data_IF_189481064797
#
_entry.id   IF_189481064797
#
_cell.length_a   1.000
_cell.length_b   1.000
_cell.length_c   1.000
_cell.angle_alpha   90.00
_cell.angle_beta   90.00
_cell.angle_gamma   90.00
#
_symmetry.space_group_name_H-M   'P 1'
#
loop_
_entity.id
_entity.type
_entity.pdbx_description
1 polymer ?
#
# COMPACT_ATOMS: atom_id res chain seq x y z
N UNK A 1 5.82 7.99 17.83
CA UNK A 1 5.15 7.03 17.07
C UNK A 1 6.31 6.66 16.39
N UNK A 2 6.63 5.26 16.03
CA UNK A 2 8.24 5.09 15.18
C UNK A 2 7.96 5.97 13.66
N UNK A 3 8.45 6.86 13.21
CA UNK A 3 8.70 7.77 11.54
C UNK A 3 8.81 6.47 10.31
N UNK A 4 9.15 5.10 10.67
CA UNK A 4 9.20 4.26 9.69
C UNK A 4 8.00 3.48 9.17
N UNK A 5 7.97 2.98 8.35
CA UNK A 5 6.94 2.08 7.55
C UNK A 5 6.41 0.56 8.03
N UNK A 6 8.01 0.56 9.00
CA UNK A 6 7.78 -0.82 9.80
C UNK A 6 8.44 -0.21 11.05
N UNK A 7 8.12 -1.20 12.16
CA UNK A 7 8.80 -0.71 13.93
C UNK A 7 7.70 -1.01 14.67
N UNK A 8 6.53 -1.55 14.75
CA UNK A 8 5.67 -1.87 15.42
C UNK A 8 5.85 -2.59 16.51
N UNK A 9 7.00 -3.38 16.51
CA UNK A 9 7.19 -4.55 17.60
C UNK A 9 8.53 -3.99 18.44
N UNK A 10 9.12 -2.76 18.43
CA UNK A 10 10.44 -2.17 18.86
C UNK A 10 10.18 -1.12 19.52
N UNK A 11 9.91 -1.12 21.10
CA UNK A 11 10.26 0.31 21.85
C UNK A 11 11.11 1.55 21.52
N UNK A 12 12.05 1.20 21.00
CA UNK A 12 13.35 2.27 20.66
C UNK A 12 13.28 2.66 19.19
N UNK A 13 13.79 3.79 18.70
CA UNK A 13 14.32 4.06 17.53
C UNK A 13 15.60 3.20 17.01
N UNK A 14 15.65 3.08 16.03
CA UNK A 14 17.10 2.26 15.04
C UNK A 14 17.85 2.77 15.38
N UNK A 15 19.22 2.67 15.83
CA UNK A 15 20.53 3.94 15.82
C UNK A 15 20.70 4.18 14.50
N UNK A 16 21.52 5.40 14.24
CA UNK A 16 21.78 5.76 13.16
C UNK A 16 22.82 5.45 11.97
N UNK A 17 23.53 4.86 12.30
CA UNK A 17 24.85 3.98 12.38
C UNK A 17 24.37 2.38 11.53
N UNK A 18 23.25 1.97 11.74
CA UNK A 18 22.36 0.55 11.95
C UNK A 18 21.48 1.28 10.57
N UNK A 19 21.01 2.08 10.77
CA UNK A 19 20.47 3.10 9.57
C UNK A 19 21.13 3.11 7.88
N UNK A 20 21.91 3.82 8.24
CA UNK A 20 23.08 4.38 7.72
C UNK A 20 23.59 3.09 6.96
N UNK A 21 23.76 1.88 6.99
CA UNK A 21 24.76 0.67 6.81
C UNK A 21 23.45 -0.03 6.39
N UNK A 22 22.21 -0.08 6.54
CA UNK A 22 21.39 -1.25 5.77
C UNK A 22 20.47 -0.01 4.72
N UNK A 23 20.43 0.96 4.95
CA UNK A 23 20.20 1.92 3.44
C UNK A 23 20.58 1.33 2.09
N UNK A 24 19.66 0.89 1.54
CA UNK A 24 20.05 0.72 0.21
C UNK A 24 19.64 1.66 -1.34
N UNK A 25 19.08 2.55 -0.61
CA UNK A 25 18.56 3.27 -1.55
C UNK A 25 19.37 4.13 -2.87
N UNK A 26 20.52 4.85 -2.18
CA UNK A 26 21.70 5.02 -2.95
C UNK A 26 22.11 4.00 -3.96
N UNK A 27 21.86 2.57 -4.03
CA UNK A 27 21.98 1.54 -4.89
C UNK A 27 20.41 1.05 -5.61
N UNK A 28 19.24 1.08 -5.48
CA UNK A 28 18.49 0.30 -6.03
C UNK A 28 17.38 1.86 -6.31
N UNK A 29 17.31 2.55 -6.02
CA UNK A 29 17.31 3.76 -6.88
C UNK A 29 17.23 3.78 -8.15
N UNK A 30 18.27 2.82 -8.94
CA UNK A 30 18.29 2.59 -10.37
C UNK A 30 17.16 1.72 -10.89
N UNK A 31 16.86 1.04 -9.79
CA UNK A 31 15.75 -0.15 -10.39
C UNK A 31 14.27 0.57 -9.98
N UNK A 32 14.10 1.61 -9.97
CA UNK A 32 12.93 2.44 -9.82
C UNK A 32 11.70 2.11 -11.16
N UNK A 33 12.46 2.08 -12.62
CA UNK A 33 11.49 1.45 -13.42
C UNK A 33 10.87 0.13 -13.28
N UNK A 34 11.90 -0.50 -12.77
CA UNK A 34 11.63 -2.19 -12.57
C UNK A 34 10.45 -2.32 -12.01
N UNK A 35 10.57 -1.45 -10.50
CA UNK A 35 9.94 -2.11 -9.42
C UNK A 35 8.12 -1.15 -9.49
N UNK A 36 8.39 0.14 -10.23
CA UNK A 36 6.95 0.79 -10.94
C UNK A 36 6.37 -0.31 -12.27
N UNK A 37 7.36 -0.73 -13.13
CA UNK A 37 6.99 -1.62 -13.47
C UNK A 37 5.93 -3.20 -12.95
N UNK A 38 6.39 -3.34 -11.84
CA UNK A 38 6.05 -4.73 -10.98
C UNK A 38 4.55 -4.39 -10.47
N UNK A 39 4.81 -3.34 -9.36
CA UNK A 39 3.62 -2.73 -9.16
C UNK A 39 2.23 -2.59 -9.96
N UNK A 40 2.88 -2.22 -11.03
CA UNK A 40 1.65 -1.86 -12.21
C UNK A 40 1.21 -3.32 -12.42
N UNK A 41 1.77 -4.49 -13.02
CA UNK A 41 1.28 -5.41 -13.15
C UNK A 41 0.56 -6.39 -12.12
N UNK A 42 1.49 -6.12 -10.74
CA UNK A 42 0.63 -6.61 -9.30
C UNK A 42 -0.29 -6.16 -9.59
N UNK A 43 -0.95 -4.53 -9.38
CA UNK A 43 -2.19 -3.89 -9.02
C UNK A 43 -3.54 -4.57 -10.17
N UNK A 44 -2.95 -4.92 -11.78
CA UNK A 44 -3.00 -5.37 -13.11
C UNK A 44 -3.85 -6.50 -12.44
N UNK A 45 -3.14 -7.53 -11.66
CA UNK A 45 -3.41 -8.92 -11.28
C UNK A 45 -4.71 -8.69 -10.32
N UNK A 46 -4.38 -7.87 -8.72
CA UNK A 46 -5.14 -7.72 -8.34
C UNK A 46 -6.68 -7.30 -8.64
N UNK A 47 -6.42 -6.91 -9.65
CA UNK A 47 -8.27 -6.19 -10.38
C UNK A 47 -8.54 -7.69 -11.34
N UNK A 48 -7.57 -8.34 -11.61
CA UNK A 48 -8.48 -9.85 -12.45
C UNK A 48 -8.87 -10.84 -11.54
N UNK A 49 -8.47 -10.28 -10.25
CA UNK A 49 -9.08 -11.33 -8.91
C UNK A 49 -9.76 -10.86 -8.14
N UNK A 50 -10.70 -9.84 -8.66
CA UNK A 50 -11.49 -9.10 -7.96
C UNK A 50 -11.23 -8.01 -6.17
N UNK A 51 -9.94 -8.23 -6.04
CA UNK A 51 -9.65 -7.81 -5.14
C UNK A 51 -9.56 -6.16 -5.09
N UNK A 52 -9.19 -5.44 -6.21
CA UNK A 52 -9.29 -4.27 -6.46
C UNK A 52 -10.44 -3.90 -8.10
N UNK A 53 -11.18 -3.19 -7.86
CA UNK A 53 -12.15 -2.47 -8.56
C UNK A 53 -11.24 -1.77 -9.93
N UNK A 54 -11.68 -1.88 -11.09
CA UNK A 54 -10.86 -1.24 -12.36
C UNK A 54 -10.58 0.26 -12.21
N UNK A 55 -11.22 1.22 -11.87
CA UNK A 55 -11.42 2.48 -11.87
C UNK A 55 -9.95 1.97 -10.83
N UNK A 56 -10.15 1.55 -9.69
CA UNK A 56 -8.77 1.62 -8.52
C UNK A 56 -7.69 1.05 -9.38
N UNK A 57 -7.72 0.33 -10.21
CA UNK A 57 -6.23 -0.46 -10.98
C UNK A 57 -6.12 0.78 -11.83
N UNK A 58 -6.83 1.43 -12.77
CA UNK A 58 -6.13 2.17 -13.61
C UNK A 58 -5.81 3.64 -12.46
N UNK A 59 -6.12 3.54 -11.61
CA UNK A 59 -5.61 5.04 -10.70
C UNK A 59 -4.57 4.43 -9.91
N UNK A 60 -4.19 3.49 -9.78
CA UNK A 60 -2.92 3.55 -9.28
C UNK A 60 -1.79 3.14 -9.86
N UNK A 61 -1.98 2.47 -11.06
CA UNK A 61 -1.51 2.52 -12.99
C UNK A 61 -1.02 3.71 -13.52
N UNK A 62 -1.88 4.90 -13.32
CA UNK A 62 -1.79 5.86 -13.78
C UNK A 62 -0.80 6.71 -12.98
N UNK A 63 -1.49 6.72 -11.18
CA UNK A 63 -0.43 7.36 -10.26
C UNK A 63 1.47 6.84 -10.63
N UNK A 64 0.88 5.30 -10.40
CA UNK A 64 2.79 4.63 -10.86
C UNK A 64 3.44 5.68 -12.49
N UNK A 65 2.78 5.59 -12.84
CA UNK A 65 3.05 6.62 -14.31
C UNK A 65 3.67 7.85 -14.26
N UNK A 66 2.72 8.73 -12.78
CA UNK A 66 3.06 9.80 -12.58
C UNK A 66 4.60 9.91 -11.85
N UNK A 67 4.75 9.19 -11.51
CA UNK A 67 6.01 8.70 -10.06
C UNK A 67 7.26 8.52 -11.15
N UNK A 68 7.05 7.72 -12.05
CA UNK A 68 7.73 7.52 -12.93
C UNK A 68 8.31 8.92 -13.74
N UNK A 69 7.77 9.62 -14.02
CA UNK A 69 7.55 10.73 -14.71
C UNK A 69 8.23 11.72 -13.84
N UNK A 70 8.05 11.58 -12.54
CA UNK A 70 8.46 12.96 -11.46
C UNK A 70 10.00 12.37 -11.39
N UNK A 71 10.67 11.30 -10.98
CA UNK A 71 11.79 10.16 -10.66
C UNK A 71 12.50 10.74 -12.32
N UNK A 72 11.90 10.32 -13.05
CA UNK A 72 12.47 10.72 -14.80
C UNK A 72 13.19 12.43 -14.82
N UNK A 73 12.20 12.83 -14.59
CA UNK A 73 12.39 14.66 -13.98
C UNK A 73 13.10 15.64 -13.04
N UNK A 74 13.91 14.35 -12.25
CA UNK A 74 14.72 14.74 -10.80
C UNK A 74 13.22 16.01 -10.53
N UNK A 75 12.42 15.28 -9.97
CA UNK A 75 11.40 16.52 -9.28
C UNK A 75 11.39 15.76 -7.81
N UNK A 76 11.45 14.69 -8.32
CA UNK A 76 11.17 13.23 -6.73
C UNK A 76 12.77 13.03 -6.04
N UNK A 77 13.54 13.92 -5.67
CA UNK A 77 14.93 13.45 -5.09
C UNK A 77 15.07 12.59 -4.36
N UNK A 78 15.96 11.64 -4.72
CA UNK A 78 16.28 10.28 -3.42
C UNK A 78 17.25 11.07 -2.57
N UNK A 79 16.53 11.15 -0.95
CA UNK A 79 17.09 11.65 0.11
C UNK A 79 17.55 10.35 0.76
N UNK A 80 18.58 10.86 1.62
CA UNK A 80 19.40 9.45 2.22
C UNK A 80 18.12 9.30 3.65
N UNK A 81 17.73 9.67 3.64
CA UNK A 81 16.44 9.73 4.84
C UNK A 81 15.25 8.74 4.81
N UNK A 82 15.74 8.05 3.39
CA UNK A 82 14.94 7.06 2.36
C UNK A 82 15.62 5.86 2.64
N UNK A 83 14.92 4.83 3.20
CA UNK A 83 15.74 3.22 3.46
C UNK A 83 15.64 2.51 1.92
N UNK A 84 14.52 2.89 1.15
CA UNK A 84 14.84 2.30 0.13
C UNK A 84 13.98 3.31 -1.27
N UNK A 85 13.72 2.28 -2.36
CA UNK A 85 12.84 3.06 -3.37
C UNK A 85 11.63 2.98 -2.78
N UNK A 86 10.82 2.41 -2.45
CA UNK A 86 9.67 2.32 -2.25
C UNK A 86 9.07 3.40 -0.67
N UNK A 87 9.79 4.46 -0.14
CA UNK A 87 9.73 4.92 0.98
C UNK A 87 9.05 6.22 0.48
N UNK A 88 9.03 6.95 -0.74
CA UNK A 88 8.48 8.34 -1.57
C UNK A 88 7.51 8.66 -1.03
N UNK A 89 6.32 8.05 -0.51
CA UNK A 89 5.47 8.67 -0.50
C UNK A 89 5.08 9.08 1.24
N UNK A 90 4.75 10.41 1.32
CA UNK A 90 3.76 10.77 2.78
C UNK A 90 2.51 10.19 2.74
N UNK A 91 1.76 9.77 1.98
CA UNK A 91 0.47 9.38 2.09
C UNK A 91 0.29 7.88 2.55
N UNK A 92 1.58 7.40 2.07
CA UNK A 92 1.70 5.54 3.00
C UNK A 92 1.27 5.59 4.05
N UNK A 93 2.08 6.44 4.63
CA UNK A 93 1.90 6.43 6.21
C UNK A 93 0.58 7.48 6.90
N UNK A 94 -0.67 7.88 5.86
CA UNK A 94 -1.76 7.72 6.44
C UNK A 94 -2.41 6.35 6.57
N UNK A 95 -2.19 5.58 5.50
CA UNK A 95 -2.91 3.97 4.66
C UNK A 95 -1.96 3.61 6.08
N UNK A 96 -0.72 3.49 6.72
CA UNK A 96 -0.21 2.55 7.92
C UNK A 96 -0.93 2.68 9.14
N UNK A 97 -1.08 4.00 9.23
CA UNK A 97 -2.34 4.01 10.68
C UNK A 97 -2.79 2.35 11.04
N UNK A 98 -3.88 2.96 11.81
CA UNK A 98 -4.17 1.49 13.10
C UNK A 98 -5.63 1.68 11.39
N UNK A 99 -6.09 2.73 11.71
CA UNK A 99 -7.84 3.19 11.11
C UNK A 99 -7.24 3.17 9.68
N UNK A 100 -6.46 3.53 8.79
CA UNK A 100 -5.77 3.47 7.70
C UNK A 100 -5.93 2.21 7.32
N UNK A 101 -5.22 1.23 7.60
CA UNK A 101 -5.27 -0.51 7.39
C UNK A 101 -5.59 -0.71 7.88
N UNK A 102 -6.85 -0.41 8.35
CA UNK A 102 -8.45 -1.20 8.33
C UNK A 102 -8.99 -0.56 7.36
N UNK A 103 -8.97 0.82 7.17
CA UNK A 103 -9.56 1.33 5.82
C UNK A 103 -9.47 0.74 4.39
N UNK A 104 -8.15 0.94 4.50
CA UNK A 104 -7.74 0.42 2.84
C UNK A 104 -7.84 -0.97 2.74
N UNK A 105 -8.20 -1.89 3.54
CA UNK A 105 -8.82 -3.20 3.60
C UNK A 105 -10.10 -3.23 2.97
N UNK A 106 -11.02 -2.50 1.93
CA UNK A 106 -12.17 -2.33 1.95
C UNK A 106 -12.46 -2.67 -0.21
N UNK A 107 -12.35 -3.95 0.07
CA UNK A 107 -12.41 -4.86 -0.84
C UNK A 107 -13.77 -6.13 -0.41
N UNK A 108 -13.79 -6.90 -1.44
CA UNK A 108 -14.85 -8.02 -1.00
C UNK A 108 -13.80 -9.14 -0.13
N UNK A 109 -14.44 -9.04 0.88
CA UNK A 109 -13.90 -10.07 2.01
C UNK A 109 -12.97 -9.72 2.69
N UNK A 110 -12.72 -8.54 2.37
CA UNK A 110 -11.56 -7.51 3.67
C UNK A 110 -12.41 -6.84 5.12
N UNK A 111 -11.58 -6.14 5.41
CA UNK A 111 -12.21 -5.67 7.20
C UNK A 111 -12.12 -4.37 7.18
N UNK A 112 -12.04 -3.50 6.71
CA UNK A 112 -12.95 -2.51 6.37
C UNK A 112 -14.39 -2.74 6.97
N UNK A 113 -14.68 -1.75 8.15
CA UNK A 113 -15.87 -1.13 8.39
C UNK A 113 -17.04 -1.64 7.48
N UNK A 114 -16.97 -1.37 6.44
CA UNK A 114 -18.10 -1.15 4.83
C UNK A 114 -17.92 -2.34 4.65
N UNK A 115 -17.01 -3.16 4.52
CA UNK A 115 -17.07 -4.59 4.44
C UNK A 115 -17.77 -5.33 5.18
N UNK A 116 -17.36 -5.00 6.45
CA UNK A 116 -17.99 -6.08 7.80
C UNK A 116 -19.35 -5.59 7.89
N UNK A 117 -19.37 -4.18 7.74
CA UNK A 117 -21.04 -4.04 7.22
C UNK A 117 -21.95 -5.36 6.91
N UNK A 118 -21.40 -4.86 5.02
CA UNK A 118 -22.08 -5.54 3.82
C UNK A 118 -21.80 -6.85 4.13
N UNK A 119 -20.91 -7.62 5.15
CA UNK A 119 -20.77 -9.13 5.31
C UNK A 119 -21.82 -9.35 5.71
N UNK A 120 -22.14 -8.92 7.11
CA UNK A 120 -23.33 -9.18 8.24
C UNK A 120 -24.33 -8.91 7.63
N UNK A 121 -24.81 -7.93 6.27
CA UNK A 121 -25.97 -7.68 5.77
C UNK A 121 -26.18 -9.21 4.75
N UNK A 122 -24.94 -9.73 3.83
CA UNK A 122 -25.46 -11.02 3.24
C UNK A 122 -25.08 -12.02 4.07
N UNK A 123 -24.95 -12.18 5.51
CA UNK A 123 -25.02 -13.63 6.48
C UNK A 123 -26.82 -13.39 6.69
N UNK A 124 -27.13 -12.05 7.21
CA UNK A 124 -28.37 -11.64 7.66
C UNK A 124 -29.66 -12.53 6.46
N UNK A 125 -29.46 -12.28 5.26
CA UNK A 125 -30.40 -12.58 4.26
C UNK A 125 -30.24 -14.03 4.03
N UNK A 126 -28.97 -14.36 3.88
CA UNK A 126 -29.04 -16.31 4.03
C UNK A 126 -29.64 -16.92 5.11
N UNK A 127 -29.45 -16.50 6.38
CA UNK A 127 -30.27 -16.96 7.75
C UNK A 127 -31.65 -17.00 7.59
N UNK A 128 -32.20 -15.98 6.88
CA UNK A 128 -33.62 -15.44 6.62
C UNK A 128 -34.06 -16.57 5.37
N UNK A 129 -33.52 -17.02 4.53
CA UNK A 129 -33.69 -17.54 3.26
C UNK A 129 -33.77 -18.91 3.79
N UNK A 130 -32.84 -19.37 4.88
CA UNK A 130 -32.60 -21.12 5.44
C UNK A 130 -33.80 -20.99 6.27
N UNK A 131 -34.43 -19.79 6.78
CA UNK A 131 -35.72 -20.45 7.91
C UNK A 131 -36.63 -20.09 7.02
N UNK A 132 -36.96 -19.51 6.03
CA UNK A 132 -38.11 -20.12 5.56
C UNK A 132 -38.37 -20.92 4.41
N UNK A 133 -37.54 -21.81 4.32
CA UNK A 133 -37.56 -23.11 3.70
C UNK A 133 -38.08 -24.14 4.49
#
# INVERSE_FOLDING_TARGET
MSEKMWGGRFAAFTDSLVEAFTASIQLDSRLYAEDICGSQAHARMLGRVGVLTASEVEAIVAGMQQVEQEIAGQRLPFADSLEDIYMHNEEVYQVLTLEGSLAARNHLGGTAPDQVRAAIARARARLAEEQSA
#
